data_IF_363630854298
#
_entry.id   IF_363630854298
#
_cell.length_a   1.000
_cell.length_b   1.000
_cell.length_c   1.000
_cell.angle_alpha   90.00
_cell.angle_beta   90.00
_cell.angle_gamma   90.00
#
_symmetry.space_group_name_H-M   'P 1'
#
loop_
_entity.id
_entity.type
_entity.pdbx_description
1 polymer ?
#
# COMPACT_ATOMS: atom_id res chain seq x y z
N UNK A 1 -13.07 -16.44 -10.22
CA UNK A 1 -13.08 -15.75 -8.62
C UNK A 1 -13.57 -14.37 -9.32
N UNK A 2 -14.08 -13.80 -8.26
CA UNK A 2 -14.96 -12.57 -8.02
C UNK A 2 -14.40 -11.75 -6.93
N UNK A 3 -13.35 -11.29 -7.19
CA UNK A 3 -13.09 -10.39 -5.73
C UNK A 3 -13.64 -8.84 -5.69
N UNK A 4 -14.73 -8.73 -6.45
CA UNK A 4 -15.02 -7.51 -6.54
C UNK A 4 -16.12 -7.41 -5.68
N UNK A 5 -16.01 -6.29 -4.27
CA UNK A 5 -17.01 -6.08 -3.65
C UNK A 5 -18.42 -5.59 -3.92
N UNK A 6 -18.43 -4.68 -5.14
CA UNK A 6 -19.56 -4.37 -5.40
C UNK A 6 -19.87 -4.59 -6.52
N UNK A 7 -20.73 -4.22 -7.85
CA UNK A 7 -20.98 -4.41 -9.21
C UNK A 7 -20.11 -3.45 -9.74
N UNK A 8 -19.70 -2.47 -9.38
CA UNK A 8 -18.63 -1.56 -10.28
C UNK A 8 -16.94 -2.14 -10.05
N UNK A 9 -17.22 -3.16 -9.55
CA UNK A 9 -15.79 -4.11 -9.51
C UNK A 9 -14.89 -3.59 -8.41
N UNK A 10 -15.21 -3.01 -7.43
CA UNK A 10 -14.66 -2.24 -5.90
C UNK A 10 -13.71 -3.56 -5.53
N UNK A 11 -12.20 -3.75 -5.09
CA UNK A 11 -11.77 -4.14 -4.53
C UNK A 11 -11.36 -3.81 -2.90
N UNK A 12 -11.80 -4.57 -1.99
CA UNK A 12 -10.38 -4.45 -1.03
C UNK A 12 -9.76 -5.82 -0.72
N UNK A 13 -8.01 -5.45 -0.42
CA UNK A 13 -7.04 -6.59 0.05
C UNK A 13 -6.38 -5.90 1.22
N UNK A 14 -6.77 -7.28 2.04
CA UNK A 14 -5.55 -6.71 3.38
C UNK A 14 -5.04 -8.19 3.68
N UNK A 15 -3.27 -7.64 3.61
CA UNK A 15 -2.34 -8.41 3.42
C UNK A 15 -1.16 -8.29 5.13
N UNK A 16 -1.58 -9.54 5.69
CA UNK A 16 -0.95 -9.88 6.86
C UNK A 16 0.79 -10.54 6.54
N UNK A 17 2.01 -10.01 6.34
CA UNK A 17 3.22 -11.20 6.47
C UNK A 17 3.57 -11.29 8.10
N UNK A 18 3.96 -12.10 8.01
CA UNK A 18 4.77 -12.38 9.74
C UNK A 18 6.37 -12.92 9.16
N UNK A 19 7.07 -12.57 10.09
CA UNK A 19 8.69 -12.95 9.77
C UNK A 19 9.47 -12.11 10.69
N UNK A 20 10.82 -11.70 10.54
CA UNK A 20 12.13 -10.65 11.29
C UNK A 20 11.71 -9.22 10.91
N UNK A 21 10.84 -8.89 10.01
CA UNK A 21 9.94 -7.62 8.99
C UNK A 21 8.33 -7.81 9.30
N UNK A 22 7.42 -7.38 9.92
CA UNK A 22 6.53 -8.58 10.01
C UNK A 22 5.92 -7.01 8.77
N UNK A 23 4.68 -7.13 8.45
CA UNK A 23 3.79 -6.05 7.59
C UNK A 23 2.34 -6.22 7.77
N UNK A 24 1.70 -5.62 7.92
CA UNK A 24 0.01 -5.54 8.10
C UNK A 24 -0.68 -4.46 6.63
N UNK A 25 -1.50 -4.72 5.99
CA UNK A 25 -1.81 -3.44 4.91
C UNK A 25 -3.13 -3.90 4.29
N UNK A 26 -4.06 -2.63 4.26
CA UNK A 26 -5.13 -2.48 3.87
C UNK A 26 -5.21 -1.77 2.72
N UNK A 27 -5.78 -2.27 1.78
CA UNK A 27 -5.86 -1.62 0.13
C UNK A 27 -7.01 -1.62 -0.58
N UNK A 28 -7.69 -0.36 -0.66
CA UNK A 28 -9.30 -0.06 -1.22
C UNK A 28 -8.78 0.08 -2.62
N UNK A 29 -9.42 0.00 -3.39
CA UNK A 29 -9.45 0.13 -5.09
C UNK A 29 -11.24 0.02 -5.33
N UNK A 30 -11.64 1.18 -5.82
CA UNK A 30 -12.81 1.63 -6.16
C UNK A 30 -13.23 2.30 -7.61
N UNK A 31 -13.18 2.18 -8.38
CA UNK A 31 -14.29 2.22 -9.68
C UNK A 31 -15.04 3.11 -9.53
N UNK A 32 -15.15 4.40 -10.34
CA UNK A 32 -16.49 5.20 -10.62
C UNK A 32 -16.77 5.64 -11.82
N UNK A 33 -17.57 6.60 -12.05
CA UNK A 33 -18.11 7.16 -13.28
C UNK A 33 -18.93 5.65 -14.04
N UNK A 34 -19.57 6.03 -15.31
CA UNK A 34 -20.13 5.30 -16.24
C UNK A 34 -19.35 4.02 -16.68
N UNK A 35 -18.07 4.45 -17.03
CA UNK A 35 -17.09 3.29 -17.51
C UNK A 35 -16.12 3.08 -16.59
N UNK A 36 -15.90 3.14 -15.56
CA UNK A 36 -15.25 3.24 -14.24
C UNK A 36 -13.73 3.18 -14.88
N UNK A 37 -13.66 3.78 -15.37
CA UNK A 37 -12.28 4.79 -15.87
C UNK A 37 -11.49 5.18 -14.77
N UNK A 38 -12.66 6.32 -13.76
CA UNK A 38 -11.23 6.64 -12.60
C UNK A 38 -11.39 6.03 -11.56
N UNK A 39 -10.64 5.92 -10.25
CA UNK A 39 -10.47 5.52 -9.09
C UNK A 39 -10.12 6.20 -7.83
N UNK A 40 -10.72 5.97 -7.11
CA UNK A 40 -10.08 6.41 -5.85
C UNK A 40 -9.27 5.14 -5.15
N UNK A 41 -8.52 5.26 -4.62
CA UNK A 41 -7.41 3.60 -4.14
C UNK A 41 -6.56 4.27 -2.70
N UNK A 42 -7.28 4.35 -1.52
CA UNK A 42 -6.83 4.24 -0.08
C UNK A 42 -6.10 3.11 0.98
N UNK A 43 -4.81 3.34 1.03
CA UNK A 43 -3.92 2.47 1.49
C UNK A 43 -3.70 2.76 2.90
N UNK A 44 -3.47 1.92 3.68
CA UNK A 44 -2.48 1.58 4.98
C UNK A 44 -1.79 0.51 5.23
N UNK A 45 -1.02 0.80 5.61
CA UNK A 45 0.16 -0.07 5.91
C UNK A 45 1.34 -0.19 7.03
N UNK A 46 1.51 -0.69 7.68
CA UNK A 46 2.34 -0.86 8.89
C UNK A 46 3.20 -2.02 8.73
N UNK A 47 4.70 -1.01 9.16
CA UNK A 47 5.67 -2.52 8.95
C UNK A 47 6.67 -2.24 10.23
N UNK A 48 7.42 -3.28 10.32
CA UNK A 48 8.96 -2.83 11.59
C UNK A 48 9.90 -3.40 11.14
N UNK A 49 10.95 -2.43 10.44
CA UNK A 49 12.17 -3.09 9.99
C UNK A 49 13.41 -3.03 10.68
N UNK A 50 14.29 -4.05 10.76
CA UNK A 50 15.32 -3.76 11.31
C UNK A 50 16.83 -2.95 10.47
N UNK A 51 17.07 -2.03 11.08
CA UNK A 51 18.05 -1.25 10.86
C UNK A 51 19.37 -1.60 11.58
N UNK A 52 20.46 -2.21 10.61
CA UNK A 52 21.57 -2.87 11.37
C UNK A 52 22.56 -0.98 10.97
N UNK A 53 23.01 -0.79 12.84
CA UNK A 53 23.67 0.61 12.77
C UNK A 53 24.90 -0.23 12.96
N UNK A 54 26.33 0.71 11.95
CA UNK A 54 27.79 -0.23 12.04
C UNK A 54 28.17 1.71 12.58
N UNK A 55 29.44 0.93 13.79
CA UNK A 55 29.96 2.30 13.43
C UNK A 55 31.71 1.28 13.56
N UNK A 56 32.26 1.84 12.79
CA UNK A 56 33.80 1.67 12.47
C UNK A 56 34.05 0.29 11.56
N UNK A 57 33.05 -0.02 10.83
CA UNK A 57 33.28 -1.99 10.53
C UNK A 57 32.52 -3.03 11.49
N UNK A 58 32.35 -2.21 13.09
CA UNK A 58 31.35 -3.41 13.87
C UNK A 58 30.15 -3.04 14.05
N UNK A 59 29.03 -4.00 14.03
CA UNK A 59 27.59 -3.79 14.35
C UNK A 59 27.35 -3.97 15.28
N UNK A 60 27.11 -2.14 15.71
CA UNK A 60 26.89 -1.78 17.31
C UNK A 60 25.83 -2.35 17.82
N UNK A 61 24.66 -1.91 17.12
CA UNK A 61 22.76 -2.33 17.51
C UNK A 61 22.68 -2.61 16.22
N UNK A 62 21.12 -3.62 16.65
CA UNK A 62 19.79 -3.71 16.07
C UNK A 62 19.15 -2.51 16.40
N UNK A 63 18.28 -1.53 15.54
CA UNK A 63 17.32 -0.76 16.04
C UNK A 63 16.07 -1.30 15.22
N UNK A 64 15.67 -1.28 16.13
CA UNK A 64 13.50 -1.89 15.08
C UNK A 64 12.78 -0.28 15.04
N UNK A 65 12.57 -0.06 13.99
CA UNK A 65 12.00 0.53 13.35
C UNK A 65 10.55 0.22 13.07
N UNK A 66 9.45 0.96 13.92
CA UNK A 66 7.97 0.98 13.00
C UNK A 66 7.88 1.95 12.50
N UNK A 67 6.97 2.01 10.98
CA UNK A 67 6.68 3.03 10.46
C UNK A 67 4.74 2.45 10.06
N UNK A 68 3.91 3.58 10.08
CA UNK A 68 2.66 3.44 9.75
C UNK A 68 2.34 4.43 8.53
N UNK A 69 2.26 3.66 7.45
CA UNK A 69 1.98 5.12 6.12
C UNK A 69 0.74 5.03 6.20
N UNK A 70 0.02 5.97 5.90
CA UNK A 70 -1.31 6.48 4.88
C UNK A 70 -0.97 6.94 3.55
N UNK A 71 -1.96 6.24 2.56
CA UNK A 71 -1.76 6.72 1.33
C UNK A 71 -2.82 7.00 0.67
N UNK A 72 -3.71 8.25 0.22
CA UNK A 72 -4.67 8.84 -1.07
C UNK A 72 -4.48 8.87 -2.00
N UNK A 73 -4.85 7.68 -2.91
CA UNK A 73 -5.16 8.01 -4.48
C UNK A 73 -5.86 8.37 -5.19
N UNK A 74 -5.94 9.16 -6.27
CA UNK A 74 -6.75 8.85 -7.33
C UNK A 74 -6.07 8.81 -8.34
N UNK A 75 -7.04 8.20 -9.84
CA UNK A 75 -6.32 8.06 -11.20
C UNK A 75 -7.21 7.56 -12.17
N UNK A 76 -6.47 7.44 -13.34
CA UNK A 76 -7.62 7.07 -14.58
C UNK A 76 -6.40 5.83 -14.85
N UNK A 77 -6.98 4.89 -15.13
CA UNK A 77 -7.50 3.67 -16.06
C UNK A 77 -7.44 4.15 -17.44
N UNK A 78 -6.26 4.04 -18.45
CA UNK A 78 -6.14 3.57 -20.04
C UNK A 78 -6.56 2.89 -20.41
N UNK A 79 -7.50 1.62 -20.31
CA UNK A 79 -7.99 0.56 -21.10
C UNK A 79 -6.61 -0.93 -20.79
N UNK A 80 -6.29 -0.85 -21.98
CA UNK A 80 -5.19 -1.87 -21.95
C UNK A 80 -3.98 -1.42 -22.46
N UNK A 81 -3.73 0.25 -21.86
CA UNK A 81 -2.48 0.18 -21.70
C UNK A 81 -1.90 0.71 -21.10
N UNK A 82 -2.25 0.97 -19.42
CA UNK A 82 -2.13 0.96 -17.98
C UNK A 82 -2.95 2.14 -17.77
N UNK A 83 -2.58 2.48 -16.49
CA UNK A 83 -3.12 3.71 -15.79
C UNK A 83 -2.08 4.80 -15.08
N UNK A 84 -3.01 5.67 -14.70
CA UNK A 84 -2.29 7.11 -14.43
C UNK A 84 -2.88 7.32 -12.87
N UNK A 85 -1.99 7.52 -11.82
CA UNK A 85 -2.46 8.23 -10.57
C UNK A 85 -1.48 9.29 -10.00
N UNK A 86 -2.59 9.88 -9.18
CA UNK A 86 -1.69 10.95 -8.33
C UNK A 86 -2.60 10.40 -7.21
N UNK A 87 -1.00 10.84 -5.85
CA UNK A 87 -1.84 10.41 -4.54
C UNK A 87 -0.77 11.28 -4.03
N UNK A 88 -1.37 11.21 -2.48
CA UNK A 88 -0.91 11.94 -0.93
C UNK A 88 -0.45 11.06 -0.24
N UNK A 89 1.05 10.88 0.61
CA UNK A 89 1.49 9.90 0.83
C UNK A 89 1.99 10.43 2.52
N UNK A 90 1.37 10.06 3.56
CA UNK A 90 1.63 10.21 4.88
C UNK A 90 2.62 9.14 5.39
N UNK A 91 3.93 9.12 5.69
CA UNK A 91 4.47 8.33 7.07
C UNK A 91 4.91 9.06 8.22
N UNK A 92 5.18 7.93 9.52
CA UNK A 92 5.43 8.20 10.77
C UNK A 92 7.00 7.67 10.74
#
# INVERSE_FOLDING_TARGET
MRTALNPKNGEWRATAAVGAQPTLSFDFHQPFGREGWYFFAPSMRFDSTLLNIFDEGDRLTEARVKTAALELAVGREFSTWGEVRLGLRRTT
#
